data_IF_309428494871
#
_entry.id   IF_309428494871
#
_cell.length_a   1.000
_cell.length_b   1.000
_cell.length_c   1.000
_cell.angle_alpha   90.00
_cell.angle_beta   90.00
_cell.angle_gamma   90.00
#
_symmetry.space_group_name_H-M   'P 1'
#
loop_
_entity.id
_entity.type
_entity.pdbx_description
1 polymer ?
#
# COMPACT_ATOMS: atom_id res chain seq x y z
N UNK A 1 -32.34 9.01 -40.11
CA UNK A 1 -31.86 10.18 -40.41
C UNK A 1 -30.31 10.26 -40.85
N UNK A 2 -30.14 10.01 -42.36
CA UNK A 2 -28.30 9.35 -43.00
C UNK A 2 -27.75 11.02 -43.06
N UNK A 3 -27.06 11.60 -42.65
CA UNK A 3 -25.73 12.46 -43.25
C UNK A 3 -25.07 12.27 -43.73
N UNK A 4 -24.55 12.94 -45.09
CA UNK A 4 -23.37 12.48 -45.78
C UNK A 4 -22.14 13.30 -45.88
N UNK A 5 -21.22 12.79 -46.37
CA UNK A 5 -19.77 13.51 -46.45
C UNK A 5 -19.71 14.49 -47.50
N UNK A 6 -18.89 15.26 -47.11
CA UNK A 6 -18.22 16.03 -47.47
C UNK A 6 -16.43 16.44 -47.47
N UNK A 7 -15.44 15.48 -47.93
CA UNK A 7 -14.55 15.81 -48.33
C UNK A 7 -13.85 17.22 -48.59
N UNK A 8 -12.66 17.84 -48.36
CA UNK A 8 -12.27 18.85 -48.98
C UNK A 8 -10.91 17.93 -49.13
N UNK A 9 -9.86 18.33 -50.23
CA UNK A 9 -9.47 17.91 -50.69
C UNK A 9 -8.08 19.00 -50.65
N UNK A 10 -6.37 18.92 -49.81
CA UNK A 10 -5.83 19.78 -50.04
C UNK A 10 -4.77 19.26 -50.61
N UNK A 11 -4.09 20.05 -51.63
CA UNK A 11 -2.79 19.46 -52.52
C UNK A 11 -1.62 19.34 -51.83
N UNK A 12 -1.06 18.71 -51.88
CA UNK A 12 0.45 18.46 -51.80
C UNK A 12 1.28 19.04 -52.76
N UNK A 13 2.04 20.04 -52.82
CA UNK A 13 3.28 20.75 -53.19
C UNK A 13 4.51 19.93 -52.61
N UNK A 14 4.92 19.12 -53.74
CA UNK A 14 6.25 18.34 -53.43
C UNK A 14 7.41 19.73 -53.78
N UNK A 15 8.30 20.38 -53.23
CA UNK A 15 9.35 21.09 -53.51
C UNK A 15 10.63 20.11 -53.24
N UNK A 16 11.15 19.89 -54.03
CA UNK A 16 12.32 19.15 -53.77
C UNK A 16 13.91 19.96 -53.99
N UNK A 17 14.49 19.76 -52.87
CA UNK A 17 15.29 20.54 -52.34
C UNK A 17 16.69 19.32 -51.76
N UNK A 18 17.46 19.22 -53.04
CA UNK A 18 18.98 18.57 -52.67
C UNK A 18 19.92 19.48 -52.34
N UNK A 19 20.06 19.09 -50.84
CA UNK A 19 21.10 19.74 -49.96
C UNK A 19 22.31 18.47 -49.69
N UNK A 20 23.42 18.95 -50.03
CA UNK A 20 24.31 18.04 -50.20
C UNK A 20 24.75 17.35 -48.36
N UNK A 21 24.80 16.41 -48.56
CA UNK A 21 25.42 15.30 -47.38
C UNK A 21 26.96 15.28 -47.33
N UNK A 22 26.97 16.35 -46.19
CA UNK A 22 28.26 16.68 -45.31
C UNK A 22 28.52 15.34 -44.41
N UNK A 23 29.43 14.74 -44.16
CA UNK A 23 29.60 13.61 -42.92
C UNK A 23 30.36 14.27 -42.05
N UNK A 24 29.93 14.30 -40.94
CA UNK A 24 30.23 14.71 -39.97
C UNK A 24 30.26 13.57 -38.75
N UNK A 25 31.63 12.77 -38.86
CA UNK A 25 31.08 11.70 -38.29
C UNK A 25 32.07 12.27 -36.65
N UNK A 26 30.71 12.53 -35.74
CA UNK A 26 30.88 13.16 -34.41
C UNK A 26 31.29 11.80 -33.40
N UNK A 27 32.51 11.21 -32.99
CA UNK A 27 31.88 10.47 -32.03
C UNK A 27 31.11 11.12 -30.78
N UNK A 28 30.15 11.06 -30.70
CA UNK A 28 29.04 11.27 -29.51
C UNK A 28 29.51 10.42 -28.69
N UNK A 29 30.64 10.57 -27.41
CA UNK A 29 30.93 10.19 -26.37
C UNK A 29 29.75 10.41 -25.23
N UNK A 30 28.68 9.39 -25.34
CA UNK A 30 27.62 9.73 -24.18
C UNK A 30 28.33 9.87 -22.50
N UNK A 31 28.51 11.00 -22.55
CA UNK A 31 28.85 11.37 -21.20
C UNK A 31 27.81 10.79 -20.28
N UNK A 32 27.82 10.49 -19.55
CA UNK A 32 27.07 9.22 -18.55
C UNK A 32 26.53 10.72 -17.68
N UNK A 33 25.37 11.29 -17.64
CA UNK A 33 25.41 11.76 -16.60
C UNK A 33 25.61 11.96 -15.65
N UNK A 34 26.25 12.81 -14.37
CA UNK A 34 26.73 12.34 -12.95
C UNK A 34 25.84 11.43 -12.13
N UNK A 35 25.93 10.65 -12.06
CA UNK A 35 25.61 9.80 -10.75
C UNK A 35 24.58 10.96 -9.61
N UNK A 36 23.45 10.36 -8.93
CA UNK A 36 22.54 11.46 -8.18
C UNK A 36 23.60 11.65 -7.09
N UNK A 37 23.86 12.66 -6.75
CA UNK A 37 24.62 12.85 -5.39
C UNK A 37 23.85 12.45 -4.53
N UNK A 38 24.18 11.24 -3.72
CA UNK A 38 24.28 10.62 -2.26
C UNK A 38 23.53 11.39 -1.05
N UNK A 39 22.75 11.14 -0.53
CA UNK A 39 22.70 11.52 0.75
C UNK A 39 23.68 11.46 1.65
N UNK A 40 24.10 12.64 2.09
CA UNK A 40 24.99 12.58 3.38
C UNK A 40 24.71 11.67 4.64
N UNK A 41 25.54 10.46 4.68
CA UNK A 41 25.57 9.28 5.70
C UNK A 41 25.05 7.82 5.66
N UNK A 42 24.84 7.52 3.67
CA UNK A 42 24.25 6.16 3.87
C UNK A 42 25.77 5.65 3.22
N UNK A 43 26.06 4.52 4.31
CA UNK A 43 27.62 3.70 4.22
C UNK A 43 27.44 3.05 2.42
N UNK A 44 28.37 3.61 2.52
CA UNK A 44 28.95 2.61 0.83
C UNK A 44 28.71 1.20 0.64
N UNK A 45 28.35 0.27 1.87
CA UNK A 45 27.85 -0.87 1.42
C UNK A 45 27.00 -1.04 1.17
N UNK A 46 25.56 0.25 1.39
CA UNK A 46 23.92 0.23 1.11
C UNK A 46 24.38 1.10 -0.28
N UNK A 47 24.73 1.75 -0.12
CA UNK A 47 24.80 2.92 -1.62
C UNK A 47 25.24 2.28 -2.93
N UNK A 48 26.12 1.45 -3.01
CA UNK A 48 26.93 0.67 -4.01
C UNK A 48 26.25 -0.59 -3.95
N UNK A 49 25.35 -0.77 -3.94
CA UNK A 49 24.43 -1.94 -4.04
C UNK A 49 23.41 -2.10 -5.26
N UNK A 50 23.66 -2.91 -6.07
CA UNK A 50 23.17 -3.19 -7.46
C UNK A 50 21.75 -4.13 -7.62
N UNK A 51 20.88 -3.06 -7.85
CA UNK A 51 19.11 -3.81 -8.29
C UNK A 51 19.10 -4.88 -8.85
N UNK A 52 18.86 -6.57 -8.33
CA UNK A 52 19.31 -7.36 -9.27
C UNK A 52 17.68 -7.66 -9.91
N UNK A 53 17.20 -7.14 -10.64
CA UNK A 53 15.94 -7.35 -11.05
C UNK A 53 15.41 -8.59 -11.65
N UNK A 54 14.71 -9.59 -11.06
CA UNK A 54 14.22 -10.78 -12.25
C UNK A 54 12.73 -10.54 -11.94
N UNK A 55 11.84 -11.27 -12.45
CA UNK A 55 10.55 -11.91 -12.50
C UNK A 55 10.31 -12.10 -11.28
N UNK A 56 9.45 -11.64 -10.23
CA UNK A 56 9.08 -11.92 -8.81
C UNK A 56 8.65 -13.35 -8.24
N UNK A 57 9.61 -13.57 -7.60
CA UNK A 57 9.54 -14.99 -6.73
C UNK A 57 8.17 -15.65 -6.90
N UNK A 58 7.70 -16.56 -7.44
CA UNK A 58 6.27 -17.38 -6.62
C UNK A 58 5.56 -17.27 -5.39
N UNK A 59 6.80 -17.70 -4.70
CA UNK A 59 6.33 -17.46 -3.06
C UNK A 59 6.35 -15.90 -2.79
N UNK A 60 6.52 -14.93 -2.95
CA UNK A 60 6.85 -13.93 -2.73
C UNK A 60 5.52 -13.12 -2.82
N UNK A 61 4.83 -13.54 -4.10
CA UNK A 61 3.53 -13.23 -5.00
C UNK A 61 2.54 -13.80 -3.96
N UNK A 62 2.50 -15.40 -3.91
CA UNK A 62 1.43 -15.60 -3.13
C UNK A 62 1.67 -15.40 -1.48
N UNK A 63 2.57 -15.06 -0.83
CA UNK A 63 2.86 -14.07 0.36
C UNK A 63 1.75 -12.84 0.57
N UNK A 64 1.81 -12.19 -0.82
CA UNK A 64 1.20 -11.12 -0.68
C UNK A 64 0.26 -11.08 -1.37
N UNK A 65 -0.44 -11.57 -2.03
CA UNK A 65 -2.08 -12.17 -2.36
C UNK A 65 -2.47 -12.81 -0.95
N UNK A 66 -1.86 -13.19 0.33
CA UNK A 66 -2.33 -14.31 1.00
C UNK A 66 -3.22 -13.43 2.12
N UNK A 67 -2.74 -12.08 2.34
CA UNK A 67 -3.12 -10.93 3.23
C UNK A 67 -3.95 -10.22 2.60
N UNK A 68 -4.26 -10.48 1.05
CA UNK A 68 -5.38 -8.76 0.79
C UNK A 68 -6.89 -9.97 0.79
N UNK A 69 -8.15 -9.82 0.54
CA UNK A 69 -9.58 -9.66 0.07
C UNK A 69 -9.15 -9.84 -1.21
N UNK A 70 -8.54 -9.93 -2.04
CA UNK A 70 -8.41 -9.86 -3.08
C UNK A 70 -7.49 -11.71 -3.30
N UNK A 71 -7.66 -12.27 -2.07
CA UNK A 71 -7.59 -13.52 -2.48
C UNK A 71 -7.93 -14.21 -3.61
N UNK A 72 -9.08 -14.00 -3.99
CA UNK A 72 -9.89 -14.41 -5.05
C UNK A 72 -9.15 -14.04 -6.27
N UNK A 73 -8.11 -13.47 -6.37
CA UNK A 73 -7.36 -12.68 -7.79
C UNK A 73 -6.38 -13.61 -7.79
N UNK A 74 -6.17 -15.12 -7.52
CA UNK A 74 -5.41 -16.19 -7.54
C UNK A 74 -4.67 -16.11 -8.99
N UNK A 75 -3.47 -15.70 -9.03
CA UNK A 75 -2.44 -16.62 -10.31
C UNK A 75 -2.75 -15.84 -11.75
N UNK A 76 -3.33 -15.16 -11.96
CA UNK A 76 -3.46 -14.39 -13.18
C UNK A 76 -1.86 -13.67 -13.19
N UNK A 77 -1.13 -14.54 -13.60
CA UNK A 77 0.66 -13.80 -13.21
C UNK A 77 0.77 -12.47 -13.69
N UNK A 78 1.25 -11.71 -12.43
CA UNK A 78 1.68 -10.29 -12.86
C UNK A 78 2.04 -9.84 -14.19
N UNK A 79 1.87 -9.55 -15.48
CA UNK A 79 2.67 -10.05 -16.25
C UNK A 79 3.81 -9.01 -16.40
N UNK A 80 5.24 -9.11 -16.38
CA UNK A 80 5.64 -8.05 -16.52
C UNK A 80 6.30 -7.35 -15.39
N UNK A 81 5.65 -7.74 -14.01
CA UNK A 81 6.49 -7.17 -12.64
C UNK A 81 7.53 -8.03 -12.65
N UNK A 82 8.65 -7.08 -12.67
CA UNK A 82 10.01 -7.55 -12.14
C UNK A 82 10.00 -7.23 -10.59
N UNK A 83 11.06 -7.83 -9.56
CA UNK A 83 11.27 -7.48 -8.30
C UNK A 83 12.57 -7.72 -7.97
N UNK A 84 12.98 -7.09 -7.65
CA UNK A 84 14.46 -7.04 -6.82
C UNK A 84 14.48 -6.39 -5.02
N UNK A 85 15.35 -7.90 -4.45
CA UNK A 85 15.87 -7.31 -2.94
C UNK A 85 16.73 -6.38 -2.58
N UNK A 86 16.55 -5.69 -1.80
CA UNK A 86 17.62 -4.63 -1.38
C UNK A 86 17.67 -4.74 0.59
N UNK A 87 18.48 -4.35 0.60
CA UNK A 87 19.54 -4.12 2.14
C UNK A 87 19.63 -2.42 2.40
N UNK A 88 18.99 -2.67 3.43
CA UNK A 88 19.16 -0.66 4.25
C UNK A 88 19.44 -1.11 6.19
N UNK A 89 20.45 0.27 6.15
CA UNK A 89 20.39 -0.39 7.73
C UNK A 89 19.39 -0.48 8.67
N UNK A 90 19.17 -0.75 9.23
CA UNK A 90 17.73 -0.96 10.30
C UNK A 90 17.82 0.25 11.21
N UNK A 91 18.56 1.13 11.54
CA UNK A 91 18.33 2.13 11.84
C UNK A 91 19.41 3.33 11.19
N UNK A 92 18.31 4.09 10.27
CA UNK A 92 18.99 5.14 10.18
C UNK A 92 19.37 6.13 10.67
N UNK A 93 18.67 6.03 12.00
CA UNK A 93 19.92 7.37 12.72
C UNK A 93 21.22 6.77 12.94
N UNK A 94 21.46 5.69 13.08
CA UNK A 94 23.13 4.85 13.37
C UNK A 94 23.17 3.91 12.23
N UNK A 95 23.24 4.91 11.24
CA UNK A 95 23.54 3.93 10.14
C UNK A 95 24.81 3.07 9.60
N UNK A 96 25.85 2.97 10.73
CA UNK A 96 27.12 2.31 10.75
C UNK A 96 27.09 1.25 11.82
N UNK A 97 25.74 0.80 12.61
CA UNK A 97 25.64 -0.19 13.52
C UNK A 97 25.80 -1.45 13.32
N UNK A 98 25.73 -2.03 11.53
CA UNK A 98 25.76 -2.77 10.51
C UNK A 98 24.41 -4.18 11.18
N UNK A 99 23.64 -3.49 11.79
CA UNK A 99 22.34 -3.79 12.16
C UNK A 99 21.33 -3.58 10.41
N UNK A 100 20.82 -4.58 9.86
CA UNK A 100 20.23 -4.56 8.49
C UNK A 100 18.60 -4.81 8.57
N UNK A 101 18.26 -4.57 7.60
CA UNK A 101 16.18 -4.58 7.06
C UNK A 101 16.66 -4.82 5.89
N UNK A 102 15.89 -5.95 5.46
CA UNK A 102 15.84 -6.32 4.04
C UNK A 102 14.54 -6.42 4.11
N UNK A 103 14.11 -5.71 2.64
CA UNK A 103 12.81 -6.50 1.60
C UNK A 103 12.94 -5.85 0.33
N UNK A 104 11.87 -6.41 0.07
CA UNK A 104 11.41 -6.21 -1.52
C UNK A 104 10.75 -4.64 -2.43
N UNK A 105 11.31 -4.53 -3.18
CA UNK A 105 10.56 -3.81 -4.08
C UNK A 105 10.43 -4.40 -5.76
N UNK A 106 9.15 -3.97 -6.34
CA UNK A 106 9.04 -4.21 -7.67
C UNK A 106 8.80 -3.05 -8.42
N UNK A 107 8.86 -3.54 -9.77
CA UNK A 107 8.99 -2.77 -10.94
C UNK A 107 8.00 -3.36 -11.97
N UNK A 108 7.02 -2.29 -12.74
CA UNK A 108 6.31 -2.88 -14.02
C UNK A 108 6.50 -1.60 -14.91
N UNK A 109 7.74 -2.23 -15.70
CA UNK A 109 8.03 -1.10 -16.12
C UNK A 109 7.29 -0.63 -17.43
N UNK A 110 7.41 1.20 -18.12
CA UNK A 110 6.49 1.38 -18.64
C UNK A 110 7.03 1.02 -19.98
N UNK A 111 6.00 1.56 -20.84
CA UNK A 111 5.78 1.06 -22.33
C UNK A 111 6.31 2.10 -23.06
N UNK A 112 6.63 3.20 -23.10
CA UNK A 112 7.13 4.30 -23.51
C UNK A 112 8.83 4.65 -23.39
N UNK A 113 9.09 5.38 -24.40
CA UNK A 113 10.57 4.99 -24.93
C UNK A 113 11.62 5.77 -23.54
N UNK A 114 10.95 6.86 -22.89
CA UNK A 114 11.04 7.33 -21.81
C UNK A 114 10.09 7.63 -20.90
N UNK A 115 10.96 6.83 -19.47
CA UNK A 115 9.92 6.72 -18.54
C UNK A 115 11.03 7.15 -16.86
N UNK A 116 10.09 7.60 -16.47
CA UNK A 116 10.14 8.39 -14.88
C UNK A 116 9.79 6.88 -13.42
N UNK A 117 10.56 7.01 -12.77
CA UNK A 117 9.56 6.17 -11.78
C UNK A 117 9.11 6.85 -10.87
N UNK A 118 7.35 5.99 -10.84
CA UNK A 118 6.61 6.55 -10.16
C UNK A 118 6.52 5.26 -8.81
N UNK A 119 7.07 5.98 -7.64
CA UNK A 119 6.52 5.34 -6.38
C UNK A 119 4.91 5.28 -6.38
N UNK A 120 4.31 3.98 -5.87
CA UNK A 120 3.03 3.88 -5.89
C UNK A 120 2.31 3.41 -4.16
N UNK A 121 1.62 4.33 -3.87
CA UNK A 121 1.58 3.64 -2.70
C UNK A 121 -0.04 3.54 -2.01
N UNK A 122 -0.77 2.52 -1.86
CA UNK A 122 -2.17 2.57 -1.35
C UNK A 122 -2.34 2.48 0.01
N UNK A 123 -1.67 2.57 0.70
CA UNK A 123 -1.53 2.49 2.52
C UNK A 123 -1.81 1.19 2.64
N UNK A 124 -2.31 1.27 3.41
CA UNK A 124 -2.86 -0.01 4.49
C UNK A 124 -1.62 -0.99 5.29
N UNK A 125 -1.60 -0.71 6.49
CA UNK A 125 -0.42 -0.76 7.44
C UNK A 125 0.07 -3.23 7.64
N UNK A 126 -0.20 -3.34 6.34
CA UNK A 126 -0.28 -4.57 6.98
C UNK A 126 -0.12 -5.51 5.46
N UNK A 127 -0.55 -5.78 4.64
CA UNK A 127 -0.21 -6.40 3.10
C UNK A 127 1.11 -5.70 2.10
N UNK A 128 1.76 -4.73 2.49
CA UNK A 128 2.90 -4.62 2.06
C UNK A 128 1.85 -3.57 0.52
N UNK A 129 3.02 -2.75 -0.14
CA UNK A 129 2.41 -1.92 -1.23
C UNK A 129 3.42 -2.51 -2.65
N UNK A 130 4.31 -3.60 -2.77
CA UNK A 130 4.32 -4.53 -3.57
C UNK A 130 4.01 -4.74 -4.98
N UNK A 131 2.55 -4.98 -4.50
CA UNK A 131 1.45 -5.32 -5.60
C UNK A 131 1.00 -3.90 -6.49
N UNK A 132 1.09 -3.05 -6.06
CA UNK A 132 0.20 -1.58 -6.79
C UNK A 132 0.95 -1.09 -8.15
N UNK A 133 1.95 -1.99 -8.16
CA UNK A 133 2.52 -1.04 -10.06
C UNK A 133 1.07 -1.40 -10.91
N UNK A 134 0.63 -3.22 -10.21
CA UNK A 134 -0.28 -3.75 -10.73
C UNK A 134 -1.77 -3.10 -10.86
N UNK A 135 -2.03 -2.88 -9.45
CA UNK A 135 -3.34 -2.55 -9.17
C UNK A 135 -3.63 -1.14 -9.55
N UNK A 136 -2.74 -0.08 -9.47
CA UNK A 136 -3.09 1.28 -10.24
C UNK A 136 -2.22 0.83 -12.19
N UNK A 137 -1.99 -0.18 -12.37
CA UNK A 137 -1.77 -0.14 -13.67
C UNK A 137 -3.31 -0.41 -14.40
N UNK A 138 -4.16 -1.28 -13.83
CA UNK A 138 -5.09 -1.63 -14.01
C UNK A 138 -6.39 -0.86 -13.73
N UNK A 139 -6.34 0.17 -13.23
CA UNK A 139 -7.39 1.04 -13.36
C UNK A 139 -6.59 2.46 -14.12
N UNK A 140 -5.63 2.67 -14.11
CA UNK A 140 -5.02 3.64 -14.60
C UNK A 140 -3.48 3.47 -15.69
N UNK A 141 -4.17 2.48 -17.08
CA UNK A 141 -2.96 1.84 -17.88
C UNK A 141 -2.54 2.82 -18.32
N UNK A 142 -2.61 4.21 -18.77
CA UNK A 142 -1.95 5.26 -19.64
C UNK A 142 -0.60 5.65 -18.64
N UNK A 143 -0.50 5.39 -16.87
CA UNK A 143 0.51 5.43 -16.34
C UNK A 143 1.38 4.99 -17.03
N UNK A 144 1.42 3.84 -17.85
CA UNK A 144 2.55 2.79 -18.15
C UNK A 144 3.65 3.86 -19.65
N UNK A 145 2.99 4.81 -20.40
CA UNK A 145 3.36 5.40 -20.86
C UNK A 145 3.89 6.33 -20.41
N UNK A 146 4.22 6.42 -19.45
CA UNK A 146 5.25 7.98 -18.64
C UNK A 146 5.95 7.53 -18.01
N UNK A 147 6.01 5.78 -17.24
CA UNK A 147 6.12 5.83 -15.38
C UNK A 147 6.65 4.51 -15.45
N UNK A 148 7.90 3.98 -14.95
CA UNK A 148 7.89 2.56 -14.41
C UNK A 148 7.38 2.89 -13.12
N UNK A 149 6.47 1.70 -12.94
CA UNK A 149 5.57 2.23 -11.59
C UNK A 149 6.41 1.09 -10.66
N UNK A 150 6.93 1.66 -9.50
CA UNK A 150 7.43 1.02 -8.46
C UNK A 150 6.63 0.93 -7.39
N UNK A 151 7.12 -0.08 -6.66
CA UNK A 151 5.90 -0.82 -5.24
C UNK A 151 7.42 -1.53 -4.03
N UNK A 152 6.63 -1.30 -3.14
CA UNK A 152 7.82 -2.16 -2.36
C UNK A 152 6.89 -3.13 -1.22
N UNK A 153 7.93 -3.65 -0.26
CA UNK A 153 6.87 -4.39 0.79
C UNK A 153 7.72 -2.94 1.80
N UNK A 154 7.15 -2.30 2.72
CA UNK A 154 7.39 -1.71 3.96
C UNK A 154 7.79 -2.39 4.94
N UNK A 155 8.70 -1.49 5.92
CA UNK A 155 9.28 -2.48 7.18
C UNK A 155 8.18 -2.40 8.05
N UNK A 156 8.35 -3.60 8.47
CA UNK A 156 7.15 -4.09 9.58
C UNK A 156 6.00 -5.14 8.35
N UNK A 157 6.14 -5.33 7.27
CA UNK A 157 4.95 -5.73 6.28
C UNK A 157 5.30 -6.76 5.30
N UNK A 158 4.45 -7.80 4.97
CA UNK A 158 4.71 -8.98 3.78
C UNK A 158 6.00 -9.49 4.66
N UNK A 159 6.94 -9.53 3.05
CA UNK A 159 8.13 -10.39 3.35
C UNK A 159 9.43 -9.54 3.64
N UNK A 160 9.17 -8.65 4.49
CA UNK A 160 10.22 -7.73 5.22
C UNK A 160 10.85 -8.54 6.39
N UNK A 161 12.10 -8.63 6.52
CA UNK A 161 12.70 -9.01 7.60
C UNK A 161 12.43 -8.58 8.68
N UNK A 162 12.02 -7.41 8.76
CA UNK A 162 11.29 -6.67 9.96
C UNK A 162 9.46 -7.27 10.09
N UNK A 163 8.91 -7.99 9.41
CA UNK A 163 7.43 -8.21 9.09
C UNK A 163 7.00 -8.56 10.32
N UNK A 164 5.95 -7.96 11.33
CA UNK A 164 4.79 -8.30 12.23
C UNK A 164 4.44 -9.37 12.23
N UNK A 165 4.47 -10.35 12.85
CA UNK A 165 3.64 -11.04 13.05
C UNK A 165 2.47 -11.45 14.43
N UNK A 166 1.31 -10.66 14.51
CA UNK A 166 0.46 -10.58 15.35
C UNK A 166 -0.30 -11.96 15.30
N UNK A 167 -0.77 -12.58 16.46
CA UNK A 167 -1.46 -13.35 16.44
C UNK A 167 -2.36 -13.51 15.91
N UNK A 168 -2.87 -14.32 15.00
CA UNK A 168 -4.61 -14.22 14.09
C UNK A 168 -5.60 -14.71 15.54
N UNK A 169 -5.33 -15.71 16.27
CA UNK A 169 -6.23 -16.03 16.62
C UNK A 169 -6.65 -14.88 17.78
N UNK A 170 -5.93 -13.64 17.85
CA UNK A 170 -6.22 -12.16 18.78
C UNK A 170 -6.53 -10.90 18.16
N UNK A 171 -5.82 -11.20 16.61
CA UNK A 171 -6.50 -10.23 15.69
C UNK A 171 -7.82 -10.30 14.96
N UNK A 172 -8.02 -11.49 15.22
CA UNK A 172 -8.94 -11.50 14.62
C UNK A 172 -9.41 -12.43 12.97
N UNK A 173 -10.35 -12.30 12.67
CA UNK A 173 -10.45 -12.60 11.19
C UNK A 173 -10.11 -11.22 9.97
N UNK A 174 -9.18 -11.33 9.52
CA UNK A 174 -8.87 -10.23 8.55
C UNK A 174 -10.20 -9.90 7.68
N UNK A 175 -10.97 -11.42 7.46
CA UNK A 175 -12.30 -10.73 6.80
C UNK A 175 -13.31 -10.48 7.27
N UNK A 176 -12.97 -10.31 8.78
CA UNK A 176 -14.11 -9.54 9.90
C UNK A 176 -13.29 -8.32 10.36
N UNK A 177 -12.41 -7.67 9.50
CA UNK A 177 -12.09 -6.14 9.27
C UNK A 177 -10.59 -6.50 10.62
N UNK A 178 -9.99 -7.86 11.11
CA UNK A 178 -8.93 -7.76 11.99
C UNK A 178 -9.69 -7.04 13.70
N UNK A 179 -10.91 -7.78 13.88
CA UNK A 179 -11.57 -6.92 15.20
C UNK A 179 -11.40 -7.92 16.37
N UNK A 180 -10.27 -8.99 16.23
CA UNK A 180 -10.30 -9.60 17.11
C UNK A 180 -11.42 -10.75 17.54
N UNK A 181 -11.48 -12.03 18.22
CA UNK A 181 -12.26 -12.73 18.81
C UNK A 181 -13.09 -11.81 19.91
N UNK A 182 -14.38 -11.15 19.32
CA UNK A 182 -15.38 -9.85 20.34
C UNK A 182 -16.30 -11.71 21.30
N UNK A 183 -15.77 -12.28 21.94
CA UNK A 183 -16.23 -13.46 22.23
C UNK A 183 -16.93 -12.70 24.10
N UNK A 184 -17.94 -12.81 24.09
CA UNK A 184 -18.72 -12.40 25.32
C UNK A 184 -18.98 -10.75 25.55
N UNK A 185 -18.80 -10.18 24.99
CA UNK A 185 -18.95 -8.66 25.03
C UNK A 185 -19.61 -8.40 23.59
N UNK A 186 -20.79 -7.00 23.79
CA UNK A 186 -21.25 -6.39 22.49
C UNK A 186 -19.89 -5.00 22.50
N UNK A 187 -19.74 -4.75 21.31
CA UNK A 187 -19.16 -3.55 21.18
C UNK A 187 -19.66 -1.87 21.60
N UNK A 188 -20.85 -2.38 21.51
CA UNK A 188 -21.63 -1.01 21.58
C UNK A 188 -21.96 -0.99 23.27
N UNK A 189 -21.56 -1.93 24.09
CA UNK A 189 -21.31 -1.95 25.81
C UNK A 189 -20.59 -0.84 26.39
N UNK A 190 -20.70 -0.42 26.76
CA UNK A 190 -19.71 0.76 27.23
C UNK A 190 -19.94 0.85 28.52
N UNK A 191 -20.62 -0.12 29.46
CA UNK A 191 -20.16 -0.26 30.54
C UNK A 191 -18.70 -0.31 31.39
N UNK A 192 -18.58 -0.49 32.65
CA UNK A 192 -17.39 -0.53 33.24
C UNK A 192 -16.24 -1.49 32.65
N UNK A 193 -17.04 -2.82 33.17
CA UNK A 193 -17.00 -4.14 32.88
C UNK A 193 -16.50 -4.41 31.18
N UNK A 194 -17.20 -4.12 30.65
CA UNK A 194 -16.94 -4.09 29.13
C UNK A 194 -15.59 -3.25 28.70
N UNK A 195 -15.68 -2.42 29.15
CA UNK A 195 -14.69 -1.36 28.91
C UNK A 195 -12.86 -2.06 29.21
N UNK A 196 -13.38 -2.52 30.09
CA UNK A 196 -12.13 -3.13 31.17
C UNK A 196 -11.65 -3.98 30.50
N UNK A 197 -12.86 -5.30 30.26
CA UNK A 197 -12.20 -6.19 29.00
C UNK A 197 -11.89 -6.00 27.72
N UNK A 198 -12.50 -4.81 26.98
CA UNK A 198 -11.92 -4.49 25.80
C UNK A 198 -10.50 -3.90 25.90
N UNK A 199 -9.97 -3.02 26.86
CA UNK A 199 -8.78 -2.63 27.49
C UNK A 199 -8.00 -3.62 27.38
N UNK A 200 -8.22 -4.69 28.16
CA UNK A 200 -7.21 -6.18 28.68
C UNK A 200 -7.13 -6.74 27.42
N UNK A 201 -8.49 -6.90 26.37
CA UNK A 201 -8.06 -7.50 25.12
C UNK A 201 -7.07 -7.30 24.35
N UNK A 202 -6.91 -5.50 24.14
CA UNK A 202 -5.95 -4.70 23.10
C UNK A 202 -4.64 -4.73 23.93
N UNK A 203 -4.47 -4.81 25.33
CA UNK A 203 -3.13 -5.22 25.85
C UNK A 203 -2.56 -6.24 25.20
N UNK A 204 -2.85 -7.61 25.97
CA UNK A 204 -2.75 -8.84 25.72
C UNK A 204 -2.50 -8.96 24.14
N UNK A 205 -3.46 -8.38 22.96
CA UNK A 205 -2.90 -8.55 21.72
C UNK A 205 -1.47 -7.52 21.49
N UNK A 206 -1.46 -5.95 21.70
CA UNK A 206 -0.09 -5.90 21.85
C UNK A 206 1.20 -6.13 22.39
N UNK A 207 0.79 -7.01 23.60
CA UNK A 207 1.73 -7.57 24.32
C UNK A 207 2.13 -9.14 23.48
N UNK A 208 1.10 -9.73 22.59
CA UNK A 208 1.94 -10.77 21.65
C UNK A 208 2.23 -10.11 20.76
N UNK A 209 2.10 -9.22 20.24
CA UNK A 209 2.00 -8.82 19.11
C UNK A 209 4.38 -8.61 18.77
N UNK A 210 4.05 -7.79 19.99
CA UNK A 210 6.19 -7.85 20.61
C UNK A 210 6.39 -8.76 20.89
N UNK A 211 5.88 -9.82 20.95
CA UNK A 211 6.40 -10.93 21.34
C UNK A 211 7.09 -11.96 20.09
N UNK A 212 6.12 -11.75 19.14
CA UNK A 212 6.09 -12.20 17.73
C UNK A 212 6.71 -11.96 16.98
N UNK A 213 7.40 -10.16 16.94
CA UNK A 213 7.75 -9.20 16.37
C UNK A 213 9.20 -9.71 15.94
N UNK A 214 9.56 -9.66 14.80
CA UNK A 214 10.70 -10.04 14.08
C UNK A 214 12.00 -9.52 14.83
N UNK A 215 12.89 -10.31 14.94
CA UNK A 215 14.13 -10.07 16.09
C UNK A 215 15.40 -9.62 14.99
N UNK A 216 16.77 -8.71 15.44
CA UNK A 216 17.79 -9.15 14.69
C UNK A 216 18.43 -10.46 14.92
N UNK A 217 19.69 -11.19 14.40
CA UNK A 217 20.69 -11.79 14.58
C UNK A 217 20.84 -11.95 16.50
N UNK A 218 21.06 -10.82 17.29
CA UNK A 218 21.24 -10.72 18.22
C UNK A 218 20.34 -10.67 19.57
N UNK A 219 18.80 -10.97 18.82
CA UNK A 219 17.91 -10.95 19.43
C UNK A 219 17.28 -9.58 19.76
N UNK A 220 17.53 -8.66 19.40
CA UNK A 220 17.12 -7.14 19.79
C UNK A 220 15.58 -7.62 18.86
N UNK A 221 14.93 -6.83 19.47
CA UNK A 221 13.13 -6.12 18.51
C UNK A 221 13.48 -5.42 17.09
N UNK A 222 13.11 -5.77 16.44
CA UNK A 222 12.59 -4.44 14.85
C UNK A 222 12.10 -3.85 14.95
N UNK A 223 10.89 -3.97 15.95
CA UNK A 223 9.94 -3.20 16.52
C UNK A 223 9.94 -1.60 16.34
N UNK A 224 10.35 -1.23 17.00
CA UNK A 224 10.87 0.06 17.71
C UNK A 224 11.41 0.86 16.14
N UNK A 225 11.47 0.04 15.07
CA UNK A 225 12.57 0.41 13.57
C UNK A 225 11.37 0.51 12.87
N UNK A 226 9.40 0.23 12.84
CA UNK A 226 8.82 0.69 12.15
C UNK A 226 8.09 1.72 12.59
N UNK A 227 8.62 2.66 11.21
CA UNK A 227 8.15 3.88 11.56
C UNK A 227 8.71 4.22 9.92
N UNK A 228 7.44 5.86 9.86
CA UNK A 228 7.32 5.98 8.17
C UNK A 228 8.84 7.08 8.67
N UNK A 229 9.49 7.37 9.35
CA UNK A 229 10.47 8.21 9.18
C UNK A 229 12.05 7.10 8.96
N UNK A 230 11.85 5.96 9.25
CA UNK A 230 12.87 4.85 8.80
C UNK A 230 12.47 4.16 7.21
N UNK A 231 11.07 4.06 7.00
CA UNK A 231 10.76 4.48 5.04
C UNK A 231 10.61 4.90 4.46
N UNK A 232 11.01 6.18 4.74
CA UNK A 232 11.12 7.10 3.93
C UNK A 232 12.56 7.21 3.25
N UNK A 233 13.48 6.75 4.10
CA UNK A 233 15.02 6.36 4.23
C UNK A 233 15.23 5.50 3.10
N UNK A 234 14.56 4.37 3.22
CA UNK A 234 14.40 3.20 2.79
C UNK A 234 14.06 3.47 1.32
N UNK A 235 13.02 4.25 1.12
CA UNK A 235 12.66 4.74 -0.13
C UNK A 235 13.69 5.76 -0.77
N UNK A 236 14.25 6.61 -0.08
CA UNK A 236 15.14 7.57 -0.91
C UNK A 236 16.31 6.72 -1.35
N UNK A 237 17.10 5.54 -0.15
CA UNK A 237 17.83 4.54 -0.78
C UNK A 237 17.59 3.89 -2.58
N UNK A 238 16.19 3.03 -2.27
CA UNK A 238 15.55 2.92 -3.59
C UNK A 238 15.70 3.92 -4.64
N UNK A 239 15.22 5.14 -4.33
CA UNK A 239 15.55 5.76 -5.86
C UNK A 239 16.78 6.26 -5.98
N UNK A 240 17.82 6.18 -5.12
CA UNK A 240 19.09 6.86 -5.64
C UNK A 240 19.63 5.42 -6.26
N UNK A 241 19.64 3.99 -6.09
CA UNK A 241 19.53 2.68 -6.41
C UNK A 241 19.01 2.43 -7.84
N UNK A 242 18.25 3.05 -8.12
CA UNK A 242 17.28 3.28 -9.52
C UNK A 242 17.86 4.41 -10.27
N UNK A 243 19.16 5.11 -9.97
CA UNK A 243 19.68 5.99 -10.37
C UNK A 243 19.04 7.08 -10.76
N UNK A 244 17.79 7.24 -10.16
CA UNK A 244 17.10 8.58 -10.14
C UNK A 244 17.33 9.77 -9.79
N UNK A 245 17.29 11.16 -10.14
CA UNK A 245 17.76 11.99 -9.52
C UNK A 245 16.59 12.84 -9.11
N UNK A 246 15.14 12.27 -9.40
CA UNK A 246 13.89 12.65 -8.95
C UNK A 246 12.90 11.15 -8.98
N UNK A 247 11.73 10.81 -8.35
CA UNK A 247 10.95 10.08 -8.94
C UNK A 247 9.50 10.96 -9.23
N UNK A 248 8.39 10.28 -9.07
CA UNK A 248 6.91 11.00 -9.07
C UNK A 248 6.37 10.15 -7.80
N UNK A 249 5.16 10.37 -7.41
CA UNK A 249 4.83 9.85 -6.23
C UNK A 249 3.08 9.83 -6.33
N UNK A 250 2.17 8.54 -6.57
CA UNK A 250 0.78 8.31 -6.21
C UNK A 250 0.80 7.71 -4.60
N UNK A 251 0.02 8.61 -4.20
CA UNK A 251 -0.23 8.14 -2.21
C UNK A 251 -2.15 8.00 -2.32
N UNK A 252 -2.48 6.73 -1.97
CA UNK A 252 -3.95 6.84 -1.63
C UNK A 252 -4.13 6.69 0.09
N UNK A 253 -4.58 7.51 0.67
CA UNK A 253 -4.88 6.47 2.49
C UNK A 253 -3.85 7.09 2.79
N UNK A 254 -3.19 5.57 3.92
CA UNK A 254 -2.01 6.02 4.93
C UNK A 254 -0.92 6.19 3.75
N UNK A 255 -1.14 5.49 2.83
CA UNK A 255 0.26 6.66 1.31
C UNK A 255 0.05 7.72 1.53
N UNK A 256 -0.85 8.44 1.71
CA UNK A 256 -0.89 10.01 1.88
C UNK A 256 -0.05 10.30 2.97
N UNK A 257 0.07 9.96 4.09
CA UNK A 257 0.91 10.07 5.39
C UNK A 257 2.58 9.85 5.05
N UNK A 258 2.65 8.69 4.29
CA UNK A 258 3.94 8.09 3.88
C UNK A 258 4.51 9.19 2.67
N UNK A 259 3.68 9.58 1.48
CA UNK A 259 4.27 11.07 0.66
C UNK A 259 4.45 12.02 1.35
N UNK A 260 3.94 12.92 2.53
CA UNK A 260 4.02 13.95 3.36
C UNK A 260 5.57 13.81 3.87
N UNK A 261 5.75 12.18 4.49
CA UNK A 261 6.75 12.76 5.01
C UNK A 261 7.67 12.31 4.40
N UNK A 262 7.80 12.26 3.14
CA UNK A 262 9.19 12.08 2.03
C UNK A 262 9.12 12.71 1.22
N UNK A 263 8.36 13.85 1.17
CA UNK A 263 7.78 15.25 0.60
C UNK A 263 9.03 16.09 2.08
N UNK A 264 8.54 16.15 3.23
CA UNK A 264 9.09 16.56 4.05
C UNK A 264 10.63 16.41 4.14
N UNK A 265 11.02 15.27 4.63
CA UNK A 265 12.60 14.20 5.00
C UNK A 265 13.17 14.54 3.79
N UNK A 266 12.73 14.68 2.04
CA UNK A 266 13.51 14.68 1.05
C UNK A 266 13.10 15.74 0.12
N UNK A 267 12.83 17.11 0.65
CA UNK A 267 12.29 18.48 -0.39
C UNK A 267 13.18 18.07 -1.82
N UNK A 268 12.73 18.09 -2.46
CA UNK A 268 12.91 18.19 -4.23
C UNK A 268 13.46 16.72 -4.74
N UNK A 269 13.57 15.74 -4.18
CA UNK A 269 13.61 14.48 -4.38
C UNK A 269 12.04 13.62 -5.24
N UNK A 270 11.31 14.56 -4.96
CA UNK A 270 10.15 14.02 -6.05
C UNK A 270 9.27 15.50 -6.88
N UNK A 271 9.45 14.88 -8.31
CA UNK A 271 8.21 15.62 -9.08
C UNK A 271 7.54 15.92 -8.82
N UNK A 272 6.64 14.92 -9.30
CA UNK A 272 5.30 15.09 -9.09
C UNK A 272 4.27 13.92 -8.19
N UNK A 273 3.32 15.05 -7.42
CA UNK A 273 2.86 14.31 -6.43
C UNK A 273 1.33 14.05 -6.46
N UNK A 274 0.42 12.85 -6.69
CA UNK A 274 -0.83 12.64 -6.26
C UNK A 274 -1.50 12.33 -4.38
N UNK A 275 -2.40 12.85 -3.96
CA UNK A 275 -2.60 12.39 -2.57
C UNK A 275 -3.85 11.91 -3.21
N UNK A 276 -4.51 10.77 -3.06
CA UNK A 276 -5.86 10.93 -2.85
C UNK A 276 -6.31 10.34 -1.46
N UNK A 277 -7.68 10.88 -0.88
CA UNK A 277 -8.13 10.22 0.52
C UNK A 277 -7.15 10.57 1.69
N UNK A 278 -6.76 12.14 1.74
CA UNK A 278 -5.58 12.24 2.46
C UNK A 278 -5.95 12.06 4.11
N UNK A 279 -4.85 11.40 4.56
CA UNK A 279 -5.02 11.53 6.14
C UNK A 279 -4.38 12.88 6.69
N UNK A 280 -5.31 13.55 7.42
CA UNK A 280 -4.86 14.87 8.26
C UNK A 280 -4.04 14.97 8.93
N UNK A 281 -2.44 15.38 8.82
CA UNK A 281 -1.53 15.62 9.99
C UNK A 281 -2.05 16.65 11.29
N UNK A 282 -3.26 17.84 10.53
CA UNK A 282 -2.95 17.98 12.24
C UNK A 282 -4.30 17.94 13.32
N UNK A 283 -5.09 16.54 13.29
CA UNK A 283 -5.75 15.77 13.91
C UNK A 283 -5.33 14.32 14.53
N UNK A 284 -5.68 13.98 15.87
CA UNK A 284 -5.31 13.06 16.15
C UNK A 284 -5.71 12.12 15.36
N UNK A 285 -5.38 10.67 15.78
CA UNK A 285 -6.01 9.18 15.13
C UNK A 285 -7.41 9.18 15.68
N UNK A 286 -7.18 9.55 16.94
CA UNK A 286 -8.95 9.42 17.82
C UNK A 286 -9.96 10.73 17.18
N UNK A 287 -9.46 12.10 16.87
CA UNK A 287 -10.83 12.75 15.98
C UNK A 287 -10.75 12.06 14.74
N UNK A 288 -9.85 11.37 14.24
CA UNK A 288 -10.20 11.00 12.34
C UNK A 288 -11.04 10.30 12.74
N UNK A 289 -10.77 9.07 13.58
CA UNK A 289 -11.55 7.61 14.05
C UNK A 289 -13.07 8.16 14.02
N UNK A 290 -13.63 8.99 15.56
CA UNK A 290 -14.74 9.58 15.72
C UNK A 290 -15.41 10.33 14.32
N UNK A 291 -14.89 11.07 13.19
CA UNK A 291 -15.43 11.22 12.50
C UNK A 291 -15.92 10.53 11.35
N UNK A 292 -14.94 9.84 10.96
CA UNK A 292 -15.11 8.41 10.13
C UNK A 292 -16.35 7.40 10.62
N UNK A 293 -16.44 7.17 12.23
CA UNK A 293 -17.70 6.44 12.21
C UNK A 293 -18.47 7.50 12.56
N UNK A 294 -18.69 8.39 12.49
CA UNK A 294 -19.98 9.13 12.63
C UNK A 294 -20.76 9.56 10.81
N UNK A 295 -19.63 9.69 10.06
CA UNK A 295 -20.05 10.06 9.13
C UNK A 295 -20.44 8.92 8.22
N UNK A 296 -20.07 7.50 8.55
CA UNK A 296 -20.61 6.20 7.85
C UNK A 296 -22.40 5.88 8.51
N UNK A 297 -22.03 6.51 10.25
CA UNK A 297 -23.47 6.15 10.87
C UNK A 297 -24.40 7.29 9.74
N UNK A 298 -23.94 8.72 9.88
CA UNK A 298 -25.14 9.69 8.56
C UNK A 298 -25.53 8.60 7.31
N UNK A 299 -24.37 8.25 6.45
CA UNK A 299 -24.48 7.53 5.56
C UNK A 299 -25.12 6.06 5.46
N UNK A 300 -25.28 5.52 6.71
CA UNK A 300 -26.30 4.41 7.08
C UNK A 300 -27.68 5.13 7.00
N UNK A 301 -28.00 5.85 7.39
CA UNK A 301 -29.49 6.40 8.27
C UNK A 301 -29.56 7.17 6.91
N UNK A 302 -29.02 8.17 6.67
CA UNK A 302 -29.70 8.68 5.19
C UNK A 302 -30.06 8.59 3.81
N UNK A 303 -28.69 7.37 3.57
CA UNK A 303 -28.89 6.94 2.04
C UNK A 303 -29.10 5.68 2.14
N UNK A 304 -28.47 4.62 3.24
CA UNK A 304 -28.38 3.04 3.10
C UNK A 304 -29.70 2.63 3.51
N UNK A 305 -30.43 3.29 4.56
CA UNK A 305 -31.51 2.67 4.75
C UNK A 305 -32.69 2.74 3.88
N UNK A 306 -32.70 4.14 3.56
CA UNK A 306 -33.94 3.93 2.76
C UNK A 306 -33.84 3.58 1.55
N UNK A 307 -32.96 3.46 0.71
CA UNK A 307 -32.06 2.91 -0.16
C UNK A 307 -32.84 1.59 0.18
N UNK A 308 -32.21 0.40 0.87
CA UNK A 308 -32.82 -0.86 1.44
C UNK A 308 -34.22 -0.66 1.42
N UNK A 309 -34.92 -0.03 1.74
CA UNK A 309 -36.26 0.02 2.35
C UNK A 309 -37.07 -0.02 0.82
N UNK A 310 -36.53 1.18 -0.43
CA UNK A 310 -37.37 0.82 -1.93
C UNK A 310 -36.87 -0.43 -2.23
N UNK A 311 -36.16 -1.70 -1.90
CA UNK A 311 -35.35 -2.84 -2.61
C UNK A 311 -36.06 -4.10 -1.98
N UNK A 312 -37.06 -3.94 -1.36
CA UNK A 312 -37.26 -5.42 -0.45
C UNK A 312 -38.12 -5.00 0.77
N UNK A 313 -38.61 -6.43 1.27
CA UNK A 313 -38.98 -6.18 2.97
C UNK A 313 -38.66 -6.71 4.06
N UNK A 314 -37.32 -7.92 3.22
CA UNK A 314 -36.84 -8.54 4.27
C UNK A 314 -35.67 -7.83 5.64
N UNK A 315 -35.33 -7.09 4.89
CA UNK A 315 -35.09 -5.61 6.85
C UNK A 315 -36.14 -4.82 7.00
N UNK A 316 -37.30 -4.70 6.03
CA UNK A 316 -38.11 -3.56 6.57
C UNK A 316 -38.45 -2.57 5.06
N UNK A 317 -39.50 -2.06 4.70
CA UNK A 317 -40.28 -1.56 4.04
C UNK A 317 -40.01 0.21 4.53
N UNK A 318 -39.15 0.36 5.39
CA UNK A 318 -38.50 2.00 5.55
C UNK A 318 -37.36 1.84 6.87
N UNK A 319 -36.83 3.70 6.48
CA UNK A 319 -35.32 3.48 7.03
C UNK A 319 -35.54 3.06 8.13
N UNK A 320 -36.23 3.32 9.32
CA UNK A 320 -36.46 3.13 10.79
C UNK A 320 -36.59 1.64 11.12
N UNK A 321 -37.57 0.89 10.27
CA UNK A 321 -37.76 -0.44 10.47
C UNK A 321 -36.32 -1.44 9.67
N UNK A 322 -35.34 -0.81 8.63
CA UNK A 322 -34.24 -1.47 8.29
C UNK A 322 -33.15 -1.13 9.37
N UNK A 323 -33.37 0.45 10.06
CA UNK A 323 -32.03 0.57 11.27
C UNK A 323 -32.19 -0.61 12.15
N UNK A 324 -33.37 -0.58 12.63
CA UNK A 324 -34.00 -1.75 13.70
C UNK A 324 -33.56 -3.21 13.52
N UNK A 325 -33.86 -3.44 12.46
CA UNK A 325 -33.52 -4.92 12.13
C UNK A 325 -32.12 -5.11 12.02
N UNK A 326 -31.68 -4.33 11.56
CA UNK A 326 -29.87 -4.27 11.79
C UNK A 326 -29.23 -4.15 13.21
N UNK A 327 -29.89 -4.11 13.99
CA UNK A 327 -29.62 -3.44 15.15
C UNK A 327 -29.98 -4.54 16.40
N UNK A 328 -30.81 -5.24 15.95
CA UNK A 328 -31.85 -6.45 16.25
C UNK A 328 -30.87 -7.62 15.91
N UNK A 329 -30.57 -7.81 14.51
CA UNK A 329 -29.49 -8.84 14.44
C UNK A 329 -28.50 -8.97 14.88
N UNK A 330 -27.84 -7.65 15.22
CA UNK A 330 -26.55 -7.19 15.86
C UNK A 330 -26.19 -7.90 16.98
N UNK A 331 -27.61 -7.69 17.83
CA UNK A 331 -27.76 -8.12 19.48
C UNK A 331 -28.11 -9.67 19.47
N UNK A 332 -28.56 -9.95 17.83
CA UNK A 332 -29.05 -11.77 18.65
C UNK A 332 -27.88 -12.44 18.07
N UNK A 333 -26.87 -11.74 17.39
CA UNK A 333 -25.62 -12.42 16.86
C UNK A 333 -24.65 -12.81 18.40
N UNK A 334 -24.45 -11.32 18.68
CA UNK A 334 -23.61 -11.05 20.40
C UNK A 334 -24.65 -12.14 21.37
N UNK A 335 -25.56 -12.49 21.17
CA UNK A 335 -26.23 -13.22 22.17
C UNK A 335 -25.94 -14.79 21.96
N UNK A 336 -25.85 -14.81 21.05
CA UNK A 336 -26.57 -16.36 19.98
C UNK A 336 -25.55 -16.30 18.55
N UNK A 337 -23.78 -16.39 19.11
CA UNK A 337 -23.35 -16.26 17.65
C UNK A 337 -23.78 -17.65 16.64
N UNK A 338 -23.90 -17.13 15.48
CA UNK A 338 -23.76 -18.16 14.12
C UNK A 338 -22.19 -18.60 13.83
N UNK A 339 -21.95 -19.68 13.33
CA UNK A 339 -20.74 -20.36 12.50
C UNK A 339 -21.02 -20.07 10.95
N UNK A 340 -20.34 -18.89 10.77
CA UNK A 340 -20.07 -18.22 9.39
C UNK A 340 -19.64 -19.19 8.51
N UNK A 341 -19.91 -20.20 7.62
CA UNK A 341 -18.73 -20.58 6.33
C UNK A 341 -17.43 -21.99 6.91
N UNK A 342 -18.27 -22.95 7.31
CA UNK A 342 -17.47 -24.22 7.15
C UNK A 342 -16.17 -24.96 6.83
N UNK A 343 -15.61 -23.68 7.22
CA UNK A 343 -13.97 -23.93 7.13
C UNK A 343 -13.42 -24.19 8.93
N UNK A 344 -13.25 -25.73 8.88
CA UNK A 344 -12.19 -26.01 10.35
C UNK A 344 -10.81 -24.95 10.18
N UNK A 345 -11.05 -23.89 11.18
CA UNK A 345 -9.78 -24.03 11.47
C UNK A 345 -9.80 -23.87 13.13
N UNK A 346 -8.94 -24.96 13.35
CA UNK A 346 -8.80 -25.73 15.01
C UNK A 346 -8.66 -24.92 16.00
N UNK A 347 -9.49 -24.82 17.05
CA UNK A 347 -9.42 -24.35 17.99
C UNK A 347 -9.11 -25.07 19.31
N UNK A 348 -7.92 -25.41 19.10
CA UNK A 348 -6.75 -25.81 20.10
C UNK A 348 -5.60 -25.61 19.89
N UNK A 349 -4.72 -24.95 20.53
CA UNK A 349 -3.79 -25.43 21.06
C UNK A 349 -3.67 -24.67 22.57
N UNK A 350 -3.63 -26.08 23.42
CA UNK A 350 -4.06 -25.76 25.10
C UNK A 350 -3.83 -24.36 25.57
#
# INVERSE_FOLDING_TARGET
>A
MRMVLRGRKSRVVLAAGSALLIGFAGSVTATAAPAPELEPGVPAGYADQELRWHPCPSDLLDHALAGDGYAAARSAVLPGLDCARIRTPLDWAHPADGREATFWISRLPGTGGATTPLLTSTGGSGAGTLLDPHSFSGGMPKLRESFDLIGFDARGTSTSSTAQSCDPAVSGDPGLLATGPREGYDVLDFSAPSVARQLDDARRWTERCLAGAATTPDGASTAPYITYWQTVRDLDLVRQLLRADKWSYLGVSQGTALGRELARTFPGRVDRWVLDSVVDPLRSPNEVLQERYRARQRAVEAEFAPWVATRGTALGDSAERVLASITTLRADLAARPIRLLGVRRSPRTT
#
